data_IF_406089378184
#
_entry.id   IF_406089378184
#
_cell.length_a   1.000
_cell.length_b   1.000
_cell.length_c   1.000
_cell.angle_alpha   90.00
_cell.angle_beta   90.00
_cell.angle_gamma   90.00
#
_symmetry.space_group_name_H-M   'P 1'
#
loop_
_entity.id
_entity.type
_entity.pdbx_description
1 polymer ?
#
# COMPACT_ATOMS: atom_id res chain seq x y z
N UNK A 1 -0.84 9.55 -2.98
CA UNK A 1 -1.14 8.82 -4.40
C UNK A 1 -1.29 10.41 -5.52
N UNK A 2 -2.20 11.25 -4.90
CA UNK A 2 -2.43 12.27 -5.58
C UNK A 2 -0.65 12.60 -6.29
N UNK A 3 0.11 12.87 -5.42
CA UNK A 3 1.26 13.31 -5.82
C UNK A 3 1.94 12.30 -7.07
N UNK A 4 1.59 10.81 -6.52
CA UNK A 4 2.03 9.69 -7.84
C UNK A 4 1.15 9.80 -9.38
N UNK A 5 -0.29 10.76 -9.77
CA UNK A 5 -0.69 11.40 -10.33
C UNK A 5 0.34 12.32 -11.15
N UNK A 6 0.80 13.44 -10.28
CA UNK A 6 1.76 14.36 -11.02
C UNK A 6 2.50 14.31 -10.65
N UNK A 7 3.86 13.57 -10.07
CA UNK A 7 5.07 13.09 -10.12
C UNK A 7 5.52 12.14 -11.23
N UNK A 8 6.99 12.35 -12.44
CA UNK A 8 7.27 11.09 -13.09
C UNK A 8 7.57 10.55 -12.65
N UNK A 9 7.81 10.06 -11.11
CA UNK A 9 8.46 9.37 -10.54
C UNK A 9 8.19 8.18 -9.81
N UNK A 10 8.33 7.55 -10.01
CA UNK A 10 7.49 6.59 -9.04
C UNK A 10 8.85 5.45 -8.65
N UNK A 11 7.98 4.34 -7.20
CA UNK A 11 8.72 3.29 -6.52
C UNK A 11 8.95 2.20 -8.02
N UNK A 12 9.96 1.42 -7.76
CA UNK A 12 10.13 0.20 -9.35
C UNK A 12 9.55 -0.67 -8.43
N UNK A 13 8.37 -1.24 -9.08
CA UNK A 13 7.28 -1.77 -8.70
C UNK A 13 7.71 -3.58 -8.93
N UNK A 14 7.59 -3.96 -8.08
CA UNK A 14 8.31 -5.21 -8.24
C UNK A 14 7.03 -6.41 -8.15
N UNK A 15 5.75 -6.50 -7.95
CA UNK A 15 3.99 -7.13 -8.26
C UNK A 15 3.65 -6.88 -8.91
N UNK A 16 3.19 -7.30 -9.83
CA UNK A 16 1.51 -7.74 -10.93
C UNK A 16 0.79 -6.51 -10.29
N UNK A 17 0.55 -6.43 -8.80
CA UNK A 17 0.03 -5.44 -8.27
C UNK A 17 0.03 -4.19 -7.86
N UNK A 18 1.34 -3.78 -7.80
CA UNK A 18 1.88 -2.74 -7.81
C UNK A 18 1.88 -2.13 -9.82
N UNK A 19 2.79 -2.98 -10.50
CA UNK A 19 2.44 -2.42 -11.78
C UNK A 19 1.49 -1.98 -12.19
N UNK A 20 -0.18 -3.14 -11.63
CA UNK A 20 -1.53 -2.35 -11.91
C UNK A 20 -1.82 -1.23 -11.46
N UNK A 21 -1.57 -0.73 -10.14
CA UNK A 21 -1.57 0.18 -10.00
C UNK A 21 -1.26 1.53 -10.45
N UNK A 22 -0.21 1.36 -10.65
CA UNK A 22 0.53 2.51 -11.90
C UNK A 22 0.21 2.66 -12.82
N UNK A 23 -0.31 1.46 -13.75
CA UNK A 23 -1.35 1.71 -14.67
C UNK A 23 -2.70 2.32 -14.86
N UNK A 24 -2.99 1.95 -13.59
CA UNK A 24 -4.41 2.76 -13.67
C UNK A 24 -3.95 4.38 -13.05
N UNK A 25 -3.58 4.47 -11.94
CA UNK A 25 -2.88 6.03 -11.74
C UNK A 25 -2.69 6.59 -12.43
N UNK A 26 -1.53 6.42 -14.09
CA UNK A 26 -1.21 6.69 -15.16
C UNK A 26 -1.97 7.08 -15.96
N UNK A 27 -3.22 6.21 -16.45
CA UNK A 27 -3.92 6.42 -17.82
C UNK A 27 -5.34 6.51 -17.23
N UNK A 28 -5.81 6.32 -16.16
CA UNK A 28 -7.48 6.52 -16.45
C UNK A 28 -7.66 7.97 -16.35
N UNK A 29 -8.34 8.23 -16.86
CA UNK A 29 -8.77 9.41 -16.91
C UNK A 29 -9.80 9.71 -15.61
N UNK A 30 -10.92 9.22 -15.77
CA UNK A 30 -11.76 9.29 -14.72
C UNK A 30 -11.15 9.83 -12.98
N UNK A 31 -9.96 8.86 -12.89
CA UNK A 31 -9.31 8.96 -11.33
C UNK A 31 -8.07 10.32 -11.67
N UNK A 32 -8.20 10.81 -13.01
CA UNK A 32 -7.27 12.34 -13.00
C UNK A 32 -8.07 13.54 -12.61
N UNK A 33 -9.47 12.95 -13.54
CA UNK A 33 -10.70 14.31 -13.34
C UNK A 33 -11.21 14.41 -11.39
N UNK A 34 -11.07 13.13 -10.77
CA UNK A 34 -11.44 13.35 -9.86
C UNK A 34 -10.11 13.92 -8.69
N UNK A 35 -9.11 13.35 -9.38
CA UNK A 35 -7.75 14.00 -8.55
C UNK A 35 -7.76 15.58 -8.51
N UNK A 36 -7.87 15.86 -9.87
CA UNK A 36 -7.55 17.47 -10.00
C UNK A 36 -8.83 18.34 -9.76
N UNK A 37 -10.14 17.62 -9.66
CA UNK A 37 -11.20 18.35 -8.78
C UNK A 37 -10.94 18.28 -7.18
N UNK A 38 -10.27 17.12 -6.80
CA UNK A 38 -10.10 17.47 -5.39
C UNK A 38 -8.90 18.31 -4.87
N UNK A 39 -7.86 18.26 -5.95
CA UNK A 39 -7.03 19.12 -5.44
C UNK A 39 -6.96 20.92 -5.83
N UNK A 40 -7.85 20.54 -7.05
CA UNK A 40 -8.05 22.50 -7.18
C UNK A 40 -7.23 22.69 -8.02
N UNK A 41 -6.46 21.59 -8.86
CA UNK A 41 -5.55 21.99 -9.93
C UNK A 41 -5.93 21.52 -11.38
N UNK A 42 -7.41 22.06 -11.92
CA UNK A 42 -7.32 21.75 -13.46
C UNK A 42 -8.23 23.32 -13.44
N UNK A 43 -8.50 23.84 -14.74
CA UNK A 43 -8.45 24.49 -15.50
C UNK A 43 -10.44 25.01 -14.59
N UNK A 44 -10.47 24.08 -14.17
CA UNK A 44 -12.07 23.90 -13.79
C UNK A 44 -12.12 23.80 -12.79
N UNK A 45 -10.92 23.94 -11.68
CA UNK A 45 -11.09 23.76 -10.21
C UNK A 45 -10.63 25.20 -9.32
N UNK A 46 -10.59 26.35 -10.31
CA UNK A 46 -10.66 27.26 -9.94
C UNK A 46 -11.44 28.02 -8.48
N UNK A 47 -12.28 27.61 -8.97
CA UNK A 47 -13.72 27.42 -7.59
C UNK A 47 -14.38 26.60 -7.19
N UNK A 48 -14.00 25.15 -7.38
CA UNK A 48 -14.66 24.09 -7.03
C UNK A 48 -14.01 23.00 -6.18
N UNK A 49 -12.65 23.19 -5.88
CA UNK A 49 -11.83 22.46 -4.67
C UNK A 49 -12.83 22.31 -3.57
N UNK A 50 -13.00 20.89 -3.14
CA UNK A 50 -13.73 20.56 -1.97
C UNK A 50 -11.86 20.95 -0.96
N UNK A 51 -12.22 22.01 -0.26
CA UNK A 51 -11.72 22.37 0.89
C UNK A 51 -11.95 22.16 2.11
N UNK A 52 -12.29 20.83 2.62
CA UNK A 52 -12.66 19.84 3.60
C UNK A 52 -11.60 20.06 4.55
N UNK A 53 -11.11 21.22 5.55
CA UNK A 53 -10.52 21.43 6.64
C UNK A 53 -8.95 22.18 5.87
N UNK A 54 -7.83 22.34 6.66
CA UNK A 54 -6.87 22.61 6.63
C UNK A 54 -5.81 21.65 5.67
N UNK A 55 -6.33 19.90 5.98
CA UNK A 55 -5.24 19.14 5.14
C UNK A 55 -5.55 18.56 4.00
N UNK A 56 -7.18 19.74 3.26
CA UNK A 56 -7.35 18.96 2.65
C UNK A 56 -6.82 18.25 1.27
N UNK A 57 -5.45 18.68 0.80
CA UNK A 57 -4.24 18.00 -0.11
C UNK A 57 -4.42 16.60 0.46
N UNK A 58 -3.81 16.47 1.56
CA UNK A 58 -4.04 14.95 2.37
C UNK A 58 -5.01 14.33 2.60
N UNK A 59 -6.28 14.61 2.49
CA UNK A 59 -7.70 14.07 2.83
C UNK A 59 -7.75 13.70 0.92
N UNK A 60 -7.53 15.03 0.19
CA UNK A 60 -7.94 14.37 -1.27
C UNK A 60 -6.98 13.12 -1.42
N UNK A 61 -6.03 12.95 -1.46
CA UNK A 61 -4.74 11.96 -1.24
C UNK A 61 -5.28 10.70 -1.24
N UNK A 62 -6.19 10.74 -0.26
CA UNK A 62 -6.89 9.60 0.68
C UNK A 62 -7.66 9.61 -0.05
N UNK A 63 -8.57 10.28 -0.65
CA UNK A 63 -10.06 9.49 -1.30
C UNK A 63 -9.64 8.75 -2.64
N UNK A 64 -9.06 9.87 -3.57
CA UNK A 64 -8.29 9.18 -3.98
C UNK A 64 -7.68 7.85 -4.67
N UNK A 65 -7.09 7.56 -3.56
CA UNK A 65 -6.24 6.91 -3.29
C UNK A 65 -6.90 5.26 -2.89
N UNK A 66 -7.79 5.58 -2.17
CA UNK A 66 -8.38 4.89 -1.51
C UNK A 66 -9.91 4.00 -2.70
N UNK A 67 -9.72 5.20 -4.00
CA UNK A 67 -11.07 5.13 -5.18
C UNK A 67 -10.21 4.07 -6.29
N UNK A 68 -8.65 3.92 -6.35
CA UNK A 68 -7.91 3.80 -6.95
C UNK A 68 -8.15 2.20 -6.27
N UNK A 69 -7.26 1.89 -5.27
CA UNK A 69 -7.35 0.29 -4.45
C UNK A 69 -8.85 -0.22 -4.66
N UNK A 70 -9.91 0.61 -4.35
CA UNK A 70 -10.96 0.12 -4.43
C UNK A 70 -11.46 -0.90 -5.99
N UNK A 71 -11.34 0.10 -7.51
CA UNK A 71 -10.88 -0.61 -8.37
C UNK A 71 -10.25 -1.60 -8.37
N UNK A 72 -9.04 -1.05 -8.40
CA UNK A 72 -8.14 -2.08 -8.60
C UNK A 72 -8.42 -3.66 -7.85
N UNK A 73 -9.16 -3.75 -6.48
CA UNK A 73 -9.55 -4.82 -5.86
C UNK A 73 -10.72 -5.55 -6.57
N UNK A 74 -11.73 -4.95 -7.24
CA UNK A 74 -12.78 -4.99 -8.07
C UNK A 74 -12.59 -5.77 -9.67
N UNK A 75 -11.70 -4.90 -9.86
CA UNK A 75 -10.87 -5.69 -11.05
C UNK A 75 -10.38 -7.60 -11.10
N UNK A 76 -9.27 -7.48 -10.20
CA UNK A 76 -8.97 -8.05 -9.36
C UNK A 76 -9.74 -9.84 -8.81
N UNK A 77 -10.81 -8.99 -8.54
CA UNK A 77 -12.19 -9.91 -7.67
C UNK A 77 -12.65 -10.45 -8.95
N UNK A 78 -12.99 -9.83 -10.51
CA UNK A 78 -13.65 -10.12 -11.28
C UNK A 78 -13.18 -11.43 -12.49
N UNK A 79 -11.74 -10.91 -12.37
CA UNK A 79 -11.04 -11.53 -12.59
C UNK A 79 -10.51 -13.29 -12.43
N UNK A 80 -10.38 -13.41 -10.71
CA UNK A 80 -10.24 -14.45 -10.60
C UNK A 80 -11.62 -15.46 -10.49
N UNK A 81 -12.62 -14.98 -10.91
CA UNK A 81 -14.38 -15.69 -11.04
C UNK A 81 -13.87 -16.17 -12.21
N UNK A 82 -13.27 -14.99 -13.39
CA UNK A 82 -12.87 -15.32 -14.83
C UNK A 82 -12.03 -16.86 -15.09
N UNK A 83 -10.71 -16.80 -13.86
CA UNK A 83 -10.07 -17.86 -13.90
C UNK A 83 -10.42 -19.35 -13.41
N UNK A 84 -11.68 -19.34 -12.37
CA UNK A 84 -12.62 -20.20 -11.57
C UNK A 84 -13.27 -20.74 -12.91
N UNK A 85 -13.76 -20.26 -13.83
CA UNK A 85 -14.58 -20.29 -14.76
C UNK A 85 -13.81 -20.96 -16.06
N UNK A 86 -13.04 -20.81 -16.02
CA UNK A 86 -11.99 -20.67 -17.02
C UNK A 86 -10.89 -21.01 -16.96
N UNK A 87 -10.26 -22.65 -15.92
CA UNK A 87 -8.99 -22.84 -15.23
C UNK A 87 -7.68 -23.19 -15.63
N UNK A 88 -8.47 -23.95 -17.13
CA UNK A 88 -7.50 -23.91 -18.08
C UNK A 88 -6.91 -23.33 -19.50
N UNK A 89 -7.71 -22.19 -19.47
CA UNK A 89 -8.06 -21.94 -20.77
C UNK A 89 -7.36 -19.93 -19.97
N UNK A 90 -6.23 -19.68 -20.50
CA UNK A 90 -6.23 -18.66 -20.01
C UNK A 90 -6.78 -17.75 -21.03
N UNK A 91 -6.74 -18.00 -22.19
CA UNK A 91 -6.87 -16.72 -23.37
C UNK A 91 -8.72 -16.37 -22.96
N UNK A 92 -9.42 -17.58 -22.96
CA UNK A 92 -11.21 -17.80 -22.34
C UNK A 92 -11.21 -16.61 -21.12
N UNK A 93 -10.15 -16.96 -19.90
CA UNK A 93 -10.12 -15.97 -18.89
C UNK A 93 -9.81 -14.67 -19.11
N UNK A 94 -8.94 -14.26 -19.87
CA UNK A 94 -8.26 -13.31 -20.20
C UNK A 94 -9.38 -12.42 -21.00
N UNK A 95 -10.73 -13.36 -22.11
CA UNK A 95 -11.82 -12.63 -22.69
C UNK A 95 -12.84 -12.58 -21.74
N UNK A 96 -12.77 -12.77 -21.42
CA UNK A 96 -14.53 -12.78 -19.76
C UNK A 96 -13.43 -12.03 -18.56
N UNK A 97 -12.38 -11.60 -18.27
CA UNK A 97 -11.84 -10.63 -17.57
C UNK A 97 -11.85 -8.91 -18.27
N UNK A 98 -11.71 -8.96 -19.37
CA UNK A 98 -11.96 -7.57 -20.81
C UNK A 98 -13.29 -7.65 -20.59
N UNK A 99 -14.51 -8.07 -20.54
CA UNK A 99 -15.74 -7.82 -20.78
C UNK A 99 -16.53 -7.50 -19.31
N UNK A 100 -15.84 -7.95 -18.43
CA UNK A 100 -16.35 -8.15 -17.20
C UNK A 100 -15.82 -6.67 -16.66
N UNK A 101 -14.52 -6.16 -16.92
CA UNK A 101 -14.12 -4.95 -16.52
C UNK A 101 -14.87 -3.81 -16.93
N UNK A 102 -15.04 -4.11 -18.35
CA UNK A 102 -16.34 -3.06 -19.34
C UNK A 102 -17.83 -3.06 -18.89
N UNK A 103 -18.27 -4.39 -18.67
CA UNK A 103 -19.73 -4.59 -17.99
C UNK A 103 -20.27 -4.30 -16.79
N UNK A 104 -19.05 -4.80 -15.63
CA UNK A 104 -19.24 -4.43 -14.32
C UNK A 104 -19.07 -3.41 -13.77
N UNK A 105 -17.94 -2.87 -13.93
CA UNK A 105 -16.96 -1.73 -13.71
C UNK A 105 -17.61 -0.43 -14.95
N UNK A 106 -18.05 -0.70 -15.67
CA UNK A 106 -18.17 0.35 -16.75
C UNK A 106 -16.91 0.81 -16.90
N UNK A 107 -15.75 0.42 -16.75
CA UNK A 107 -14.26 1.14 -17.52
C UNK A 107 -13.79 0.96 -18.44
N UNK A 108 -13.87 1.09 -19.29
CA UNK A 108 -13.62 1.28 -21.24
C UNK A 108 -12.22 1.60 -21.28
N UNK A 109 -11.71 1.34 -22.68
CA UNK A 109 -10.47 1.44 -23.00
C UNK A 109 -11.21 3.45 -23.83
N UNK A 110 -11.80 3.91 -23.26
CA UNK A 110 -12.66 5.15 -23.41
C UNK A 110 -11.65 6.21 -22.00
N UNK A 111 -11.83 5.49 -21.42
CA UNK A 111 -11.55 6.00 -19.93
C UNK A 111 -10.32 5.60 -19.47
N UNK A 112 -9.38 5.50 -20.03
CA UNK A 112 -7.86 4.67 -20.32
C UNK A 112 -7.11 4.44 -21.33
N UNK A 113 -5.89 6.03 -20.86
CA UNK A 113 -5.22 6.93 -22.03
C UNK A 113 -3.81 5.43 -22.55
N UNK A 114 -4.17 4.31 -21.60
CA UNK A 114 -3.21 3.19 -22.05
C UNK A 114 -3.58 2.46 -23.05
N UNK A 115 -2.62 1.25 -23.20
CA UNK A 115 -3.35 0.03 -23.53
C UNK A 115 -3.95 -0.69 -23.36
N UNK A 116 -4.99 -0.63 -22.80
CA UNK A 116 -6.20 -1.13 -22.26
C UNK A 116 -6.01 -3.27 -22.45
N UNK A 117 -5.29 -3.88 -23.36
CA UNK A 117 -5.16 -4.90 -23.83
C UNK A 117 -4.01 -5.17 -22.33
N UNK A 118 -3.02 -4.63 -22.68
CA UNK A 118 -2.08 -4.91 -21.17
C UNK A 118 -3.15 -4.68 -19.93
N UNK A 119 -3.33 -3.56 -19.81
CA UNK A 119 -4.02 -3.90 -18.40
C UNK A 119 -4.95 -4.66 -18.20
N UNK A 120 -5.91 -5.15 -18.73
CA UNK A 120 -6.71 -6.51 -18.75
C UNK A 120 -5.72 -7.59 -18.66
N UNK A 121 -4.16 -7.82 -18.96
CA UNK A 121 -3.34 -8.69 -19.26
C UNK A 121 -2.81 -8.60 -17.41
N UNK A 122 -2.25 -7.39 -16.89
CA UNK A 122 -1.94 -7.26 -16.14
C UNK A 122 -3.11 -7.73 -14.49
N UNK A 123 -4.01 -7.58 -14.34
CA UNK A 123 -5.16 -7.63 -14.22
C UNK A 123 -5.70 -9.01 -13.71
N UNK A 124 -5.51 -10.06 -15.11
CA UNK A 124 -5.60 -11.17 -14.58
C UNK A 124 -4.39 -12.02 -14.08
N UNK A 125 -2.72 -11.53 -14.81
CA UNK A 125 -1.65 -11.65 -13.73
C UNK A 125 -1.71 -11.25 -12.07
N UNK A 126 -2.36 -10.26 -11.91
CA UNK A 126 -2.74 -9.83 -10.27
C UNK A 126 -3.31 -10.96 -9.78
N UNK A 127 -4.91 -11.47 -10.25
CA UNK A 127 -5.36 -12.24 -10.01
C UNK A 127 -4.92 -13.37 -9.75
N UNK A 128 -4.32 -13.73 -10.69
CA UNK A 128 -3.43 -15.53 -10.19
C UNK A 128 -2.41 -15.30 -9.23
N UNK A 129 -2.53 -14.30 -8.77
CA UNK A 129 -1.62 -14.15 -7.28
C UNK A 129 -2.19 -15.42 -6.29
N UNK A 130 -3.69 -14.93 -6.09
CA UNK A 130 -4.55 -15.17 -4.98
C UNK A 130 -4.42 -16.56 -4.63
N UNK A 131 -4.35 -16.28 -3.22
CA UNK A 131 -4.29 -17.53 -2.35
C UNK A 131 -2.99 -18.22 -2.83
N UNK A 132 -1.41 -17.50 -3.17
CA UNK A 132 -0.41 -18.15 -3.51
C UNK A 132 -0.23 -18.37 -2.06
N UNK A 133 -0.04 -19.20 -1.30
CA UNK A 133 1.23 -18.94 -0.04
C UNK A 133 2.61 -19.27 -0.47
N UNK A 134 3.79 -18.80 0.49
CA UNK A 134 5.17 -18.79 0.09
C UNK A 134 5.31 -20.26 0.47
N UNK A 135 5.95 -20.98 -0.21
CA UNK A 135 6.86 -22.36 0.03
C UNK A 135 7.73 -22.44 1.53
N UNK A 136 8.12 -22.89 1.98
CA UNK A 136 8.72 -23.60 2.57
C UNK A 136 10.19 -22.91 2.84
N UNK A 137 10.95 -23.52 0.79
CA UNK A 137 11.99 -22.81 0.77
C UNK A 137 12.01 -21.70 0.66
N UNK A 138 10.61 -20.83 0.19
CA UNK A 138 11.32 -19.42 0.21
C UNK A 138 11.03 -18.61 1.47
N UNK A 139 10.35 -18.75 1.91
CA UNK A 139 9.51 -18.78 3.66
C UNK A 139 11.68 -18.68 4.39
N UNK A 140 12.05 -19.90 4.61
CA UNK A 140 13.76 -19.77 4.76
C UNK A 140 14.60 -18.49 4.10
N UNK A 141 14.18 -18.29 3.02
CA UNK A 141 14.82 -17.78 2.11
C UNK A 141 14.90 -15.98 3.17
N UNK A 142 13.89 -15.57 2.94
CA UNK A 142 13.17 -14.23 3.48
C UNK A 142 13.41 -14.18 4.51
N UNK A 143 13.91 -15.55 5.40
CA UNK A 143 13.86 -15.44 6.98
C UNK A 143 15.69 -15.05 7.20
N UNK A 144 16.43 -15.71 6.13
CA UNK A 144 17.91 -15.95 5.92
C UNK A 144 18.10 -14.42 5.42
N UNK A 145 17.62 -14.16 4.56
CA UNK A 145 18.68 -12.51 3.67
C UNK A 145 17.57 -11.41 4.27
N UNK A 146 16.84 -11.57 4.91
CA UNK A 146 15.91 -10.53 5.64
C UNK A 146 16.74 -10.32 7.16
N UNK A 147 16.53 -9.18 7.80
CA UNK A 147 17.25 -8.74 9.18
C UNK A 147 16.13 -9.37 10.15
N UNK A 148 17.19 -9.83 11.11
CA UNK A 148 16.68 -10.47 12.13
C UNK A 148 15.93 -10.30 13.18
N UNK A 149 14.99 -9.18 12.88
CA UNK A 149 14.05 -8.47 13.21
C UNK A 149 12.67 -8.44 12.45
N UNK A 150 11.34 -8.42 13.32
CA UNK A 150 10.41 -7.76 12.33
C UNK A 150 10.60 -6.25 11.83
N UNK A 151 10.67 -6.88 10.49
CA UNK A 151 10.25 -5.04 9.48
C UNK A 151 9.82 -4.25 9.93
N UNK A 152 8.60 -4.74 10.26
CA UNK A 152 7.84 -3.67 10.95
C UNK A 152 7.95 -3.14 12.39
N UNK A 153 8.11 -3.76 13.95
CA UNK A 153 7.89 -3.80 14.90
C UNK A 153 9.26 -3.59 15.30
N UNK A 154 10.55 -4.65 14.58
CA UNK A 154 11.84 -4.15 15.29
C UNK A 154 12.04 -5.18 16.30
N UNK A 155 10.87 -5.96 17.17
CA UNK A 155 11.02 -7.03 17.93
C UNK A 155 12.16 -8.25 17.09
N UNK A 156 12.46 -8.74 17.92
CA UNK A 156 14.36 -9.54 17.69
C UNK A 156 13.42 -11.17 16.82
N UNK A 157 13.79 -11.77 16.45
CA UNK A 157 13.34 -13.00 16.04
C UNK A 157 14.37 -13.77 17.00
N UNK A 158 14.09 -15.03 17.49
CA UNK A 158 15.36 -16.08 17.57
C UNK A 158 16.22 -16.77 16.64
N UNK A 159 17.36 -16.75 17.32
CA UNK A 159 18.73 -17.57 16.53
C UNK A 159 17.63 -18.41 15.28
N UNK A 160 18.54 -17.92 14.25
CA UNK A 160 18.04 -18.52 12.72
C UNK A 160 17.98 -19.90 12.60
N UNK A 161 18.46 -20.71 13.66
CA UNK A 161 18.18 -21.94 13.32
C UNK A 161 16.96 -22.85 14.11
N UNK A 162 16.35 -23.38 13.97
CA UNK A 162 15.19 -24.42 14.72
C UNK A 162 14.18 -23.77 15.83
N UNK A 163 13.18 -24.59 15.93
CA UNK A 163 12.26 -23.94 16.98
C UNK A 163 12.16 -23.39 18.00
N UNK A 164 13.53 -23.50 18.17
CA UNK A 164 13.78 -21.98 19.44
C UNK A 164 12.87 -20.54 19.42
N UNK A 165 12.36 -20.39 20.79
CA UNK A 165 11.64 -19.21 20.57
C UNK A 165 12.90 -18.12 20.68
N UNK A 166 12.79 -16.85 20.20
CA UNK A 166 14.19 -15.91 20.50
C UNK A 166 13.88 -15.62 21.89
N UNK A 167 14.71 -14.62 22.04
CA UNK A 167 14.78 -13.43 23.31
C UNK A 167 13.04 -13.28 23.05
N UNK A 168 12.60 -12.71 22.45
CA UNK A 168 10.94 -12.36 22.52
C UNK A 168 10.16 -13.34 22.06
N UNK A 169 10.58 -14.81 21.83
CA UNK A 169 9.55 -16.05 21.68
C UNK A 169 8.89 -15.82 20.19
N UNK A 170 10.05 -15.07 19.53
CA UNK A 170 9.33 -14.94 18.33
C UNK A 170 9.60 -15.73 16.51
N UNK A 171 8.74 -16.32 15.87
CA UNK A 171 9.64 -17.27 14.87
C UNK A 171 8.90 -15.77 14.03
N UNK A 172 9.65 -16.10 12.59
CA UNK A 172 9.20 -15.01 11.68
C UNK A 172 8.47 -15.62 10.78
N UNK A 173 7.21 -14.57 10.32
CA UNK A 173 6.90 -15.39 8.79
C UNK A 173 6.98 -14.54 7.55
N UNK A 174 7.12 -15.00 6.77
CA UNK A 174 7.00 -13.96 5.37
C UNK A 174 5.90 -13.20 5.00
N UNK A 175 5.81 -12.12 5.22
CA UNK A 175 4.64 -11.20 5.05
C UNK A 175 5.08 -10.56 3.67
N UNK A 176 3.41 -10.52 2.75
CA UNK A 176 3.67 -9.46 1.52
C UNK A 176 3.71 -7.86 1.92
N UNK A 177 4.73 -7.70 1.40
CA UNK A 177 4.95 -5.70 1.79
C UNK A 177 3.76 -5.12 0.40
N UNK A 178 3.67 -5.45 -0.22
CA UNK A 178 2.29 -5.32 -1.24
C UNK A 178 1.08 -7.14 -1.53
N UNK A 179 0.16 -6.89 -0.58
CA UNK A 179 -0.40 -7.60 -0.22
C UNK A 179 -1.41 -8.71 -1.44
N UNK A 180 -1.20 -9.86 -1.41
CA UNK A 180 -2.14 -10.49 -2.35
C UNK A 180 -3.04 -10.54 -2.61
N UNK A 181 -4.16 -10.09 -1.94
CA UNK A 181 -5.28 -9.57 -2.69
C UNK A 181 -5.56 -8.06 -2.92
N UNK A 182 -4.55 -7.35 -3.44
CA UNK A 182 -4.11 -6.74 -4.52
C UNK A 182 -3.48 -7.07 -5.66
N UNK A 183 -2.67 -8.37 -5.92
CA UNK A 183 -1.90 -8.67 -7.07
C UNK A 183 -0.44 -8.53 -6.52
N UNK A 184 -0.12 -8.98 -5.03
CA UNK A 184 1.01 -9.41 -4.48
C UNK A 184 1.08 -10.56 -4.72
N UNK A 185 2.57 -10.33 -5.99
CA UNK A 185 3.26 -11.52 -6.02
C UNK A 185 4.19 -12.20 -5.03
N UNK A 186 3.92 -13.69 -4.90
CA UNK A 186 4.60 -14.56 -4.08
C UNK A 186 6.26 -14.54 -3.88
N UNK A 187 6.73 -13.64 -4.12
CA UNK A 187 8.44 -13.75 -4.80
C UNK A 187 9.08 -13.10 -3.59
N UNK A 188 10.12 -13.26 -3.40
CA UNK A 188 11.14 -12.85 -2.65
C UNK A 188 11.33 -11.08 -2.83
N UNK A 189 11.23 -10.59 -3.51
CA UNK A 189 11.64 -9.18 -3.99
C UNK A 189 9.84 -8.64 -3.57
N UNK A 190 9.11 -9.19 -2.88
CA UNK A 190 7.88 -8.65 -2.21
C UNK A 190 7.53 -9.26 -0.69
N UNK A 191 8.51 -10.10 -0.57
CA UNK A 191 8.56 -10.34 1.19
C UNK A 191 9.66 -10.21 1.97
N UNK A 192 8.90 -9.79 3.44
CA UNK A 192 9.67 -9.32 4.34
C UNK A 192 9.73 -10.06 6.00
N UNK A 193 10.37 -10.00 6.56
CA UNK A 193 10.23 -11.48 7.59
C UNK A 193 9.45 -10.06 8.84
N UNK A 194 8.21 -11.13 9.30
CA UNK A 194 7.44 -9.95 9.94
C UNK A 194 6.91 -10.97 11.32
N UNK A 195 6.83 -10.75 12.86
CA UNK A 195 6.07 -11.56 13.41
C UNK A 195 4.65 -11.49 13.43
N UNK A 196 4.22 -12.91 13.64
CA UNK A 196 2.65 -13.07 13.41
C UNK A 196 2.02 -11.99 13.90
N UNK A 197 2.19 -11.58 15.02
CA UNK A 197 0.96 -10.36 15.16
C UNK A 197 1.24 -9.14 14.16
N UNK A 198 2.31 -9.08 13.51
CA UNK A 198 1.83 -7.73 12.66
C UNK A 198 2.00 -8.25 11.51
N UNK A 199 2.09 -9.01 10.99
CA UNK A 199 1.87 -9.85 9.69
C UNK A 199 -0.08 -10.42 9.85
N UNK A 200 -0.58 -10.60 10.79
CA UNK A 200 -1.65 -10.42 10.78
C UNK A 200 -2.44 -9.75 10.89
N UNK A 201 -2.17 -8.62 11.86
CA UNK A 201 -2.71 -7.38 11.93
C UNK A 201 -2.78 -6.17 10.50
N UNK A 202 -1.86 -6.31 9.60
CA UNK A 202 -1.46 -5.99 8.65
C UNK A 202 -2.53 -6.19 7.85
N UNK A 203 -2.73 -7.67 7.75
CA UNK A 203 -4.02 -8.22 6.60
C UNK A 203 -4.06 -7.76 5.35
N UNK A 204 -4.87 -6.98 4.26
CA UNK A 204 -4.55 -6.40 3.29
C UNK A 204 -4.81 -5.26 2.83
N UNK A 205 -3.89 -4.57 4.13
CA UNK A 205 -3.90 -2.74 3.64
C UNK A 205 -2.25 -2.96 2.58
N UNK A 206 -2.23 -2.40 1.73
CA UNK A 206 -1.24 -2.33 0.61
C UNK A 206 -1.02 -0.98 0.92
N UNK A 207 -1.71 0.16 1.41
CA UNK A 207 -0.86 1.74 1.59
C UNK A 207 -1.58 2.36 2.56
N UNK A 208 -1.56 3.29 3.37
CA UNK A 208 -2.53 3.85 4.03
C UNK A 208 -3.44 4.37 3.99
N UNK A 209 -3.86 4.71 2.55
CA UNK A 209 -5.05 5.23 2.59
C UNK A 209 -6.44 3.80 2.35
N UNK A 210 -5.78 2.45 2.61
CA UNK A 210 -6.74 1.53 2.76
C UNK A 210 -7.19 1.39 4.29
N UNK A 211 -6.31 2.04 5.52
CA UNK A 211 -6.52 2.42 6.79
C UNK A 211 -7.85 2.74 7.03
N UNK A 212 -8.43 2.25 8.13
CA UNK A 212 -9.62 3.36 8.86
C UNK A 212 -9.13 4.43 9.52
N UNK A 213 -8.83 5.92 8.86
CA UNK A 213 -8.20 7.17 8.94
C UNK A 213 -9.22 7.80 10.15
N UNK A 214 -10.40 7.70 9.74
CA UNK A 214 -11.39 8.60 10.51
C UNK A 214 -11.63 8.82 12.12
N UNK A 215 -11.39 7.47 13.02
CA UNK A 215 -11.39 7.91 14.25
C UNK A 215 -10.22 8.35 14.71
N UNK A 216 -8.97 8.68 13.94
CA UNK A 216 -7.71 9.15 14.41
C UNK A 216 -7.91 10.51 14.87
N UNK A 217 -8.89 11.19 15.86
CA UNK A 217 -8.91 12.70 15.79
C UNK A 217 -8.89 12.76 17.53
N UNK A 218 -7.47 12.76 18.15
CA UNK A 218 -7.55 12.64 19.38
C UNK A 218 -7.38 14.54 19.98
N UNK A 219 -7.68 14.35 21.15
CA UNK A 219 -8.14 15.63 22.28
C UNK A 219 -6.66 16.23 22.75
N UNK A 220 -6.04 17.13 23.06
CA UNK A 220 -4.60 17.39 23.21
C UNK A 220 -4.38 16.91 24.86
N UNK A 221 -5.41 16.64 25.46
CA UNK A 221 -5.28 16.30 27.03
C UNK A 221 -4.95 15.02 27.16
N UNK A 222 -4.59 14.01 26.17
CA UNK A 222 -3.74 12.66 26.21
C UNK A 222 -3.00 12.00 25.67
N UNK A 223 -1.96 13.07 25.58
CA UNK A 223 -0.41 12.74 25.12
C UNK A 223 0.51 12.04 25.55
N UNK A 224 0.29 11.52 26.55
CA UNK A 224 1.13 10.59 27.14
C UNK A 224 0.88 9.42 26.84
N UNK A 225 -0.62 9.39 26.55
CA UNK A 225 -1.30 7.97 26.97
C UNK A 225 -1.69 7.57 25.52
N UNK A 226 -2.12 8.40 24.31
CA UNK A 226 -3.29 8.17 23.52
C UNK A 226 -1.85 7.66 22.28
N UNK A 227 -0.74 8.47 22.12
CA UNK A 227 0.14 8.37 20.85
C UNK A 227 0.65 6.44 21.66
N UNK A 228 1.60 6.40 22.27
CA UNK A 228 1.40 4.86 22.71
C UNK A 228 0.54 3.67 22.05
N UNK A 229 -0.65 4.48 22.85
CA UNK A 229 -1.88 3.88 22.77
C UNK A 229 -2.55 2.98 21.27
N UNK A 230 -2.18 4.51 19.96
CA UNK A 230 -2.38 4.39 18.93
C UNK A 230 -2.74 2.82 18.34
N UNK A 231 -3.83 2.52 17.46
CA UNK A 231 -4.00 1.11 17.17
C UNK A 231 -2.74 0.25 16.06
N UNK A 232 -3.16 -0.50 15.95
CA UNK A 232 -1.49 -1.31 15.65
C UNK A 232 -1.88 -0.74 14.20
N UNK A 233 -2.73 -1.04 12.99
CA UNK A 233 -2.95 -0.92 11.76
C UNK A 233 -2.93 0.59 11.55
N UNK A 234 -3.13 1.46 12.85
CA UNK A 234 -2.71 3.14 12.13
C UNK A 234 -1.39 3.04 12.41
N UNK A 235 -0.44 2.75 13.34
CA UNK A 235 0.85 2.66 13.47
C UNK A 235 1.61 1.81 11.76
N UNK A 236 0.66 1.43 11.57
CA UNK A 236 0.87 0.09 9.92
C UNK A 236 0.88 1.09 9.23
N UNK A 237 -0.12 1.72 8.78
CA UNK A 237 -0.42 2.48 7.96
C UNK A 237 0.54 4.00 7.93
N UNK A 238 1.14 4.46 9.06
CA UNK A 238 2.08 5.25 9.23
C UNK A 238 3.59 4.80 8.35
N UNK A 239 4.12 3.84 8.91
CA UNK A 239 4.52 2.86 8.27
C UNK A 239 5.03 3.13 7.03
N UNK A 240 3.72 2.21 5.88
CA UNK A 240 3.95 2.08 4.45
C UNK A 240 3.60 3.51 4.10
N UNK A 241 3.14 4.70 4.95
CA UNK A 241 3.36 6.06 4.04
C UNK A 241 4.73 6.11 4.16
N UNK A 242 4.97 6.24 5.32
CA UNK A 242 6.75 6.50 5.31
C UNK A 242 7.58 5.47 4.32
N UNK A 243 7.39 4.44 3.83
CA UNK A 243 7.98 3.23 3.00
C UNK A 243 7.85 3.82 1.44
N UNK A 244 6.72 4.05 1.12
CA UNK A 244 5.97 4.83 -0.33
C UNK A 244 6.61 6.16 -0.46
N UNK A 245 6.84 6.76 0.61
CA UNK A 245 7.03 8.35 0.41
C UNK A 245 8.57 7.66 0.32
N UNK A 246 9.61 7.01 1.04
CA UNK A 246 11.10 6.81 0.78
C UNK A 246 10.90 6.22 -0.52
N UNK A 247 10.44 5.35 -1.29
CA UNK A 247 10.43 4.43 -2.48
C UNK A 247 10.23 5.68 -3.39
N UNK A 248 9.23 6.46 -3.49
CA UNK A 248 9.40 7.48 -4.51
C UNK A 248 10.55 8.04 -4.92
N UNK A 249 10.72 8.62 -3.70
CA UNK A 249 11.49 10.00 -3.47
C UNK A 249 13.49 8.97 -3.85
N UNK A 250 13.46 7.67 -3.83
CA UNK A 250 14.91 6.91 -4.30
C UNK A 250 14.80 6.27 -5.49
N UNK A 251 13.82 6.03 -6.21
CA UNK A 251 13.18 5.35 -7.20
C UNK A 251 13.65 3.64 -6.86
N UNK A 252 13.56 3.27 -5.23
CA UNK A 252 13.63 2.02 -4.35
C UNK A 252 11.97 1.49 -4.97
N UNK A 253 12.86 0.34 -4.73
CA UNK A 253 11.34 -1.13 -4.42
C UNK A 253 10.48 -0.96 -3.35
N UNK A 254 9.51 -1.16 -3.37
CA UNK A 254 8.75 -1.14 -1.52
C UNK A 254 9.48 -1.83 -0.90
N UNK A 255 9.80 -3.15 -0.82
CA UNK A 255 11.21 -3.75 -0.25
C UNK A 255 11.85 -3.36 0.46
N UNK A 256 12.75 -2.98 -0.51
CA UNK A 256 14.03 -1.86 -0.21
C UNK A 256 13.57 -0.96 0.95
N UNK A 257 12.52 0.17 0.41
CA UNK A 257 12.42 1.59 0.77
C UNK A 257 11.80 0.85 2.84
N UNK A 258 10.92 -0.39 2.75
CA UNK A 258 10.66 -0.64 4.34
C UNK A 258 12.33 -1.37 5.08
N UNK A 259 13.07 -1.78 4.11
CA UNK A 259 14.71 -2.01 5.03
C UNK A 259 15.06 -0.73 4.87
N UNK A 260 15.65 0.20 4.13
CA UNK A 260 16.22 1.76 4.63
C UNK A 260 15.58 1.84 5.45
N UNK A 261 14.20 2.41 5.70
CA UNK A 261 13.83 3.01 6.90
C UNK A 261 13.55 2.63 8.31
N UNK A 262 13.33 1.23 8.23
CA UNK A 262 13.89 0.51 9.13
C UNK A 262 12.53 -0.13 10.40
N UNK A 263 12.22 -0.36 11.32
CA UNK A 263 11.20 -0.63 12.35
C UNK A 263 10.64 0.91 12.66
N UNK A 264 9.27 0.66 12.75
CA UNK A 264 8.75 1.86 13.21
C UNK A 264 9.38 2.15 14.56
N UNK A 265 9.06 3.43 14.74
CA UNK A 265 9.69 4.40 16.28
C UNK A 265 8.06 4.41 17.11
N UNK A 266 8.15 4.66 17.91
CA UNK A 266 7.10 5.13 19.06
C UNK A 266 6.19 6.52 18.56
N UNK A 267 5.02 6.60 17.81
CA UNK A 267 4.66 7.58 17.26
C UNK A 267 4.60 9.04 17.91
N UNK A 268 4.74 10.15 16.97
CA UNK A 268 5.29 11.20 17.18
C UNK A 268 4.51 12.37 16.67
N UNK A 269 4.04 13.47 16.84
CA UNK A 269 3.45 14.72 16.14
C UNK A 269 4.40 14.77 15.06
N UNK A 270 4.34 15.42 14.10
CA UNK A 270 4.95 16.40 12.92
C UNK A 270 5.28 17.73 13.58
N UNK A 271 3.28 18.19 13.85
CA UNK A 271 3.24 19.78 14.01
C UNK A 271 3.23 20.03 15.72
N UNK A 272 3.63 20.20 16.65
CA UNK A 272 3.34 20.27 17.95
C UNK A 272 2.06 21.23 17.68
N UNK A 273 1.86 21.92 17.17
CA UNK A 273 1.36 23.49 17.69
C UNK A 273 -0.49 23.03 16.84
N UNK A 274 -0.49 21.75 16.33
CA UNK A 274 -1.64 21.07 15.66
C UNK A 274 -2.63 19.69 16.14
N UNK A 275 -3.31 19.80 16.34
CA UNK A 275 -4.39 18.95 16.92
C UNK A 275 -3.68 17.28 16.32
N UNK A 276 -4.30 16.49 17.10
CA UNK A 276 -3.58 15.21 16.69
C UNK A 276 -4.63 14.15 15.56
N UNK A 277 -4.08 14.50 14.59
CA UNK A 277 -4.86 13.50 12.96
C UNK A 277 -3.50 12.47 12.51
N UNK A 278 -4.54 11.59 11.81
CA UNK A 278 -2.87 10.45 10.82
C UNK A 278 -2.11 11.78 10.33
N UNK A 279 -2.48 12.78 9.61
CA UNK A 279 -1.51 12.87 8.73
C UNK A 279 -0.46 14.20 9.37
N UNK A 280 -0.77 14.27 10.82
CA UNK A 280 -0.03 14.99 11.91
C UNK A 280 0.88 14.18 12.53
N UNK A 281 1.03 12.82 12.30
CA UNK A 281 1.66 11.26 13.21
C UNK A 281 2.77 11.28 11.90
N UNK A 282 3.97 10.73 12.38
CA UNK A 282 5.10 9.96 12.26
C UNK A 282 5.17 9.00 13.16
N UNK A 283 5.96 8.29 12.25
CA UNK A 283 6.92 6.84 13.37
C UNK A 283 8.22 6.68 12.50
N UNK A 284 8.38 7.72 12.09
CA UNK A 284 10.06 7.82 11.96
C UNK A 284 10.59 9.11 11.75
N UNK A 285 11.80 8.51 12.89
CA UNK A 285 13.07 9.95 12.39
C UNK A 285 13.42 10.18 11.51
N UNK A 286 13.15 11.65 11.20
CA UNK A 286 13.69 12.70 9.50
C UNK A 286 15.11 12.15 9.91
N UNK A 287 15.88 12.70 10.47
CA UNK A 287 16.97 12.59 10.33
C UNK A 287 17.99 10.86 10.23
N UNK A 288 17.24 10.15 10.48
CA UNK A 288 17.29 8.72 10.58
C UNK A 288 17.32 7.78 9.19
N UNK A 289 16.15 8.64 8.61
CA UNK A 289 15.35 7.76 7.34
C UNK A 289 15.55 8.58 6.23
N UNK A 290 15.39 10.16 6.36
CA UNK A 290 15.46 10.97 5.29
C UNK A 290 13.65 11.03 4.58
N UNK A 291 13.22 10.41 5.63
CA UNK A 291 11.80 10.35 4.98
C UNK A 291 11.37 11.93 5.43
N UNK A 292 10.94 12.72 4.55
CA UNK A 292 10.38 13.99 4.80
C UNK A 292 8.82 13.94 5.09
N UNK A 293 8.22 13.96 6.08
CA UNK A 293 6.84 14.12 7.15
C UNK A 293 6.98 15.49 6.69
N UNK A 294 5.99 16.31 5.91
CA UNK A 294 5.28 17.35 5.72
C UNK A 294 3.98 17.29 5.82
N UNK A 295 3.55 17.95 7.01
CA UNK A 295 1.76 18.33 7.04
C UNK A 295 1.77 18.90 6.10
N UNK A 296 1.12 18.62 5.14
CA UNK A 296 0.01 19.33 3.45
C UNK A 296 -1.01 19.99 3.99
#
# INVERSE_FOLDING_TARGET
>A
MIDLMVQPKFWNPETSGERLLLMLVRNSVELRVLAETLNGLGPAAQHSALRLGRRFADLSSFFVGASVLHLQQRMIRLSQDAREKHPYDRDAALKVTRERVCDVLSFTPLDYEGDFGVLVEEVLTSAEQLGKEPSAPLKQRVARAGPPHCYSCGRMFGTIHADAPGPDGLKPTADHVWPIALGGDTIEANLLPACAPCNSRKGHIATWQMAWLQPVVFSDTDQTTALPGLPVPIKMALHMRAAMNYATANGASLRDAFLAIGPRDTPARIDQDQGYDFFNLRVHDELRTNVLWRPR
#
